data_IF_635165409052
#
_entry.id   IF_635165409052
#
_cell.length_a   1.000
_cell.length_b   1.000
_cell.length_c   1.000
_cell.angle_alpha   90.00
_cell.angle_beta   90.00
_cell.angle_gamma   90.00
#
_symmetry.space_group_name_H-M   'P 1'
#
loop_
_entity.id
_entity.type
_entity.pdbx_description
1 polymer ?
#
# COMPACT_ATOMS: atom_id res chain seq x y z
N UNK A 1 -26.09 -12.72 0.47
CA UNK A 1 -25.83 -13.01 -0.88
C UNK A 1 -24.07 -12.93 -0.72
N UNK A 2 -23.68 -14.97 -1.38
CA UNK A 2 -22.29 -14.51 -1.15
C UNK A 2 -21.43 -13.58 -1.81
N UNK A 3 -20.94 -12.67 -1.49
CA UNK A 3 -20.11 -11.49 -2.14
C UNK A 3 -18.81 -12.76 -2.86
N UNK A 4 -19.44 -13.23 -4.40
CA UNK A 4 -18.13 -13.78 -4.84
C UNK A 4 -17.33 -12.95 -5.74
N UNK A 5 -16.08 -13.59 -5.48
CA UNK A 5 -15.00 -12.50 -6.26
C UNK A 5 -14.67 -13.16 -7.79
N UNK A 6 -15.43 -11.73 -8.20
CA UNK A 6 -15.07 -11.76 -9.82
C UNK A 6 -14.70 -12.55 -10.74
N UNK A 7 -12.99 -12.34 -10.36
CA UNK A 7 -12.00 -12.12 -10.97
C UNK A 7 -11.33 -13.18 -10.33
N UNK A 8 -11.89 -14.80 -10.51
CA UNK A 8 -10.68 -15.39 -9.81
C UNK A 8 -10.48 -16.85 -10.60
N UNK A 9 -9.79 -16.39 -12.00
CA UNK A 9 -9.36 -17.55 -13.03
C UNK A 9 -8.30 -18.61 -12.29
N UNK A 10 -7.85 -18.49 -11.66
CA UNK A 10 -6.94 -19.55 -11.02
C UNK A 10 -7.84 -20.41 -10.04
N UNK A 11 -8.53 -20.28 -9.56
CA UNK A 11 -9.57 -20.57 -8.61
C UNK A 11 -8.98 -20.95 -6.73
N UNK A 12 -8.21 -19.42 -6.55
CA UNK A 12 -7.26 -19.41 -5.68
C UNK A 12 -8.44 -19.58 -4.00
N UNK A 13 -7.84 -19.64 -3.35
CA UNK A 13 -8.65 -20.14 -1.84
C UNK A 13 -9.13 -18.31 -1.74
N UNK A 14 -10.34 -18.12 -1.14
CA UNK A 14 -10.84 -16.81 -0.92
C UNK A 14 -10.71 -16.37 0.46
N UNK A 15 -11.01 -15.88 1.22
CA UNK A 15 -11.53 -15.46 2.91
C UNK A 15 -12.07 -13.99 2.66
N UNK A 16 -13.07 -14.13 3.29
CA UNK A 16 -14.44 -13.23 3.50
C UNK A 16 -13.92 -12.39 4.44
N UNK A 17 -13.46 -10.91 4.23
CA UNK A 17 -12.67 -9.93 4.98
C UNK A 17 -14.31 -8.98 5.44
N UNK A 18 -15.26 -9.08 6.63
CA UNK A 18 -16.40 -8.67 6.97
C UNK A 18 -15.94 -6.98 7.62
N UNK A 19 -17.04 -6.47 6.26
CA UNK A 19 -16.82 -5.28 6.98
C UNK A 19 -17.99 -4.50 7.78
N UNK A 20 -17.81 -3.44 9.22
CA UNK A 20 -18.76 -2.96 9.29
C UNK A 20 -19.71 -2.66 8.69
N UNK A 21 -21.15 -2.43 9.40
CA UNK A 21 -22.19 -1.84 8.90
C UNK A 21 -21.79 -0.37 8.60
N UNK A 22 -21.84 -0.28 7.38
CA UNK A 22 -22.03 1.41 6.62
C UNK A 22 -20.96 1.55 6.11
N UNK A 23 -19.89 0.70 6.22
CA UNK A 23 -18.41 1.07 5.40
C UNK A 23 -18.65 0.87 4.18
N UNK A 24 -18.26 2.00 3.56
CA UNK A 24 -18.49 2.41 2.24
C UNK A 24 -17.09 2.79 1.57
N UNK A 25 -16.87 2.62 0.19
CA UNK A 25 -15.85 4.18 -0.61
C UNK A 25 -14.32 3.23 0.12
N UNK A 26 -13.70 4.60 0.59
CA UNK A 26 -12.05 3.71 0.82
C UNK A 26 -11.94 3.09 2.09
N UNK A 27 -13.04 3.38 3.27
CA UNK A 27 -13.28 2.91 4.41
C UNK A 27 -13.30 0.82 4.27
N UNK A 28 -13.92 0.57 3.38
CA UNK A 28 -14.16 -0.47 2.90
C UNK A 28 -13.15 -1.74 2.42
N UNK A 29 -12.35 -0.27 1.21
CA UNK A 29 -11.14 -1.20 0.67
C UNK A 29 -9.86 -1.10 1.42
N UNK A 30 -9.87 -0.36 2.39
CA UNK A 30 -8.77 -0.34 3.29
C UNK A 30 -8.96 -1.43 4.04
N UNK A 31 -9.98 -1.74 4.90
CA UNK A 31 -10.15 -2.90 5.65
C UNK A 31 -9.78 -4.24 4.70
N UNK A 32 -10.05 -4.77 3.51
CA UNK A 32 -9.34 -5.77 3.04
C UNK A 32 -8.03 -5.49 2.86
N UNK A 33 -7.04 -4.52 2.03
CA UNK A 33 -5.95 -3.94 2.10
C UNK A 33 -5.38 -4.52 3.48
N UNK A 34 -5.70 -3.79 4.68
CA UNK A 34 -5.05 -3.78 5.73
C UNK A 34 -5.17 -5.67 6.30
N UNK A 35 -6.15 -6.20 5.92
CA UNK A 35 -6.43 -7.52 6.58
C UNK A 35 -5.11 -8.73 5.33
N UNK A 36 -5.11 -8.38 4.28
CA UNK A 36 -4.05 -8.35 3.10
C UNK A 36 -2.85 -8.73 3.52
N UNK A 37 -2.39 -7.09 4.06
CA UNK A 37 -1.11 -6.78 4.69
C UNK A 37 -0.95 -7.63 5.60
N UNK A 38 -1.45 -7.42 6.57
CA UNK A 38 -1.46 -8.37 7.46
C UNK A 38 -1.02 -9.64 7.16
N UNK A 39 -1.48 -10.66 6.38
CA UNK A 39 -1.05 -12.22 6.27
C UNK A 39 -0.15 -12.62 4.79
N UNK A 40 0.17 -11.58 4.73
CA UNK A 40 1.12 -11.73 3.07
C UNK A 40 2.42 -11.44 3.78
N UNK A 41 3.34 -12.15 3.20
CA UNK A 41 4.83 -12.44 3.13
C UNK A 41 5.94 -11.17 2.52
N UNK A 42 5.23 -10.99 1.46
CA UNK A 42 5.98 -9.92 0.37
C UNK A 42 4.65 -9.19 -0.58
N UNK A 43 4.62 -7.88 -1.18
CA UNK A 43 4.01 -7.36 -1.81
C UNK A 43 4.86 -7.00 -2.84
N UNK A 44 3.61 -6.59 -3.90
CA UNK A 44 3.73 -6.59 -5.36
C UNK A 44 2.99 -5.54 -5.71
N UNK A 45 3.23 -4.17 -5.97
CA UNK A 45 2.35 -3.51 -6.55
C UNK A 45 2.97 -2.15 -8.09
N UNK A 46 1.93 -1.75 -8.64
CA UNK A 46 2.11 -0.94 -9.89
C UNK A 46 1.87 0.09 -9.22
N UNK A 47 2.32 1.33 -9.10
CA UNK A 47 2.41 2.83 -8.89
C UNK A 47 2.56 3.44 -10.28
N UNK A 48 1.07 4.40 -10.28
CA UNK A 48 1.50 5.39 -11.57
C UNK A 48 2.17 7.14 -10.82
N UNK A 49 2.83 7.07 -9.81
CA UNK A 49 3.78 7.91 -9.21
C UNK A 49 2.50 8.89 -8.71
N UNK A 50 1.48 8.82 -8.34
CA UNK A 50 -0.36 9.43 -8.09
C UNK A 50 -0.87 8.65 -7.15
N UNK A 51 -0.86 7.20 -7.36
CA UNK A 51 -2.33 7.14 -6.33
C UNK A 51 -1.63 6.68 -4.89
N UNK A 52 -2.56 7.44 -4.31
CA UNK A 52 -2.62 7.27 -2.24
C UNK A 52 -2.43 5.96 -2.23
N UNK A 53 -3.74 5.40 -2.43
CA UNK A 53 -3.86 3.90 -2.01
C UNK A 53 -2.69 3.07 -2.54
N UNK A 54 -1.63 2.67 -3.59
CA UNK A 54 -0.79 2.08 -3.69
C UNK A 54 -0.03 2.44 -2.23
N UNK A 55 0.63 3.78 -2.27
CA UNK A 55 1.46 4.47 -1.82
C UNK A 55 1.14 3.95 -0.20
N UNK A 56 -0.33 3.53 0.10
CA UNK A 56 -0.84 3.46 1.79
C UNK A 56 -0.66 2.08 1.92
N UNK A 57 -0.42 1.19 0.88
CA UNK A 57 -0.85 -0.28 1.05
C UNK A 57 0.85 -0.35 0.99
N UNK A 58 2.22 0.17 0.04
CA UNK A 58 3.74 -0.13 0.58
C UNK A 58 3.96 0.14 2.09
N UNK A 59 3.10 1.72 2.56
CA UNK A 59 3.18 1.54 4.03
C UNK A 59 3.17 0.86 5.02
N UNK A 60 1.74 0.36 4.71
CA UNK A 60 1.03 -1.08 5.99
C UNK A 60 2.19 -2.29 5.40
N UNK A 61 2.57 -2.42 4.63
CA UNK A 61 3.47 -3.43 4.36
C UNK A 61 5.03 -3.37 5.44
N UNK A 62 5.50 -2.14 4.75
CA UNK A 62 6.80 -1.67 5.60
C UNK A 62 6.54 -1.50 6.84
N UNK A 63 5.31 -1.08 7.41
CA UNK A 63 5.56 -0.90 8.74
C UNK A 63 5.53 -2.28 9.53
N UNK A 64 4.83 -3.35 8.85
CA UNK A 64 5.01 -4.75 9.28
C UNK A 64 6.34 -5.82 8.54
N UNK A 65 7.70 -4.94 8.58
CA UNK A 65 8.39 -4.97 8.01
C UNK A 65 8.52 -6.29 6.85
N UNK A 66 7.53 -6.14 6.02
CA UNK A 66 7.67 -7.12 4.97
C UNK A 66 7.94 -6.03 3.39
N UNK A 67 9.02 -6.97 3.08
CA UNK A 67 9.41 -6.46 1.40
C UNK A 67 8.50 -6.28 0.80
N UNK A 68 8.79 -5.30 -0.43
CA UNK A 68 7.53 -4.41 -0.93
C UNK A 68 7.84 -4.16 -2.62
N UNK A 69 8.11 -4.76 -3.52
CA UNK A 69 8.57 -4.78 -4.63
C UNK A 69 7.61 -3.87 -5.71
N UNK A 70 8.12 -2.55 -6.38
CA UNK A 70 7.10 -1.30 -6.31
C UNK A 70 7.50 -1.38 -8.36
N UNK A 71 6.39 -1.22 -9.10
CA UNK A 71 6.81 -1.40 -10.50
C UNK A 71 6.09 0.55 -10.35
N UNK A 72 7.33 1.66 -10.86
CA UNK A 72 7.16 3.02 -10.92
C UNK A 72 6.84 2.92 -12.54
N UNK A 73 5.25 3.31 -12.95
CA UNK A 73 5.42 3.41 -14.52
C UNK A 73 5.57 4.64 -14.92
N UNK A 74 5.67 5.75 -14.09
CA UNK A 74 6.31 7.06 -15.26
C UNK A 74 8.00 6.63 -15.53
N UNK A 75 8.82 5.76 -14.51
CA UNK A 75 10.56 5.49 -15.02
C UNK A 75 10.65 4.19 -15.30
N UNK A 76 9.32 3.40 -15.07
CA UNK A 76 9.63 2.10 -15.90
C UNK A 76 10.76 1.19 -15.21
N UNK A 77 10.79 1.48 -13.75
CA UNK A 77 11.83 0.70 -13.03
C UNK A 77 11.21 0.28 -12.08
N UNK A 78 11.83 -0.94 -11.67
CA UNK A 78 10.88 -1.47 -10.00
C UNK A 78 12.42 -1.69 -9.19
N UNK A 79 11.59 -0.77 -7.76
CA UNK A 79 12.03 -0.95 -6.85
C UNK A 79 11.62 -1.66 -5.51
N UNK A 80 12.48 -2.22 -4.74
CA UNK A 80 12.42 -2.84 -3.59
C UNK A 80 12.63 -1.76 -2.43
N UNK A 81 11.01 -2.13 -1.63
CA UNK A 81 10.75 -1.05 -0.29
C UNK A 81 11.28 -2.00 0.88
N UNK A 82 12.42 -1.39 1.85
CA UNK A 82 12.76 -2.75 2.99
C UNK A 82 12.34 -1.49 4.30
N UNK A 83 12.98 -0.20 3.78
CA UNK A 83 13.81 0.63 4.93
C UNK A 83 12.42 1.90 4.54
N UNK A 84 12.47 2.59 5.53
CA UNK A 84 12.03 4.24 5.37
C UNK A 84 12.48 5.22 4.35
N UNK A 85 13.69 4.81 4.32
CA UNK A 85 14.54 5.35 2.46
C UNK A 85 14.20 5.45 1.75
N UNK A 86 13.93 3.82 1.30
CA UNK A 86 13.45 3.28 0.11
C UNK A 86 12.11 3.89 0.12
N UNK A 87 10.80 3.85 0.62
CA UNK A 87 9.92 4.89 0.60
C UNK A 87 10.03 6.48 0.36
N UNK A 88 11.01 6.60 1.05
CA UNK A 88 11.26 8.14 1.01
C UNK A 88 11.67 8.39 -0.93
N UNK A 89 12.69 7.78 -1.50
CA UNK A 89 13.32 7.48 -2.53
C UNK A 89 12.06 6.80 -3.98
N UNK A 90 10.93 6.10 -3.11
CA UNK A 90 10.29 5.61 -3.99
C UNK A 90 9.12 6.91 -4.33
N UNK A 91 8.66 7.82 -3.05
CA UNK A 91 8.09 9.22 -3.18
C UNK A 91 8.94 10.40 -4.05
N UNK A 92 10.03 10.40 -3.84
CA UNK A 92 10.67 10.98 -4.80
C UNK A 92 10.58 10.53 -6.62
N UNK A 93 10.11 9.88 -7.35
CA UNK A 93 9.42 9.52 -8.60
C UNK A 93 8.39 9.83 -8.37
N UNK A 94 7.04 10.34 -7.48
CA UNK A 94 5.99 10.81 -8.11
C UNK A 94 6.09 11.87 -8.61
N UNK A 95 4.19 11.97 -8.92
CA UNK A 95 4.34 13.06 -9.11
C UNK A 95 4.43 14.57 -8.04
N UNK A 96 5.06 15.61 -8.10
CA UNK A 96 5.06 16.54 -6.99
C UNK A 96 3.82 16.80 -6.69
N UNK A 97 2.99 17.45 -6.82
CA UNK A 97 1.68 17.69 -6.24
C UNK A 97 0.58 16.90 -5.77
N UNK A 98 0.99 15.97 -6.42
CA UNK A 98 0.16 13.96 -5.77
C UNK A 98 0.72 12.95 -4.66
N UNK A 99 2.42 13.85 -4.42
CA UNK A 99 3.08 13.47 -3.32
C UNK A 99 3.00 13.66 -2.01
N UNK A 100 3.31 15.04 -2.64
CA UNK A 100 2.87 16.30 -1.04
C UNK A 100 1.74 15.98 -0.36
N UNK A 101 0.55 16.01 -1.42
CA UNK A 101 -0.30 15.25 -0.33
C UNK A 101 -0.59 14.41 -0.12
N UNK A 102 0.21 13.32 -0.66
CA UNK A 102 -0.12 11.40 0.18
C UNK A 102 0.95 11.76 1.43
N UNK A 103 2.07 12.41 1.28
CA UNK A 103 2.99 12.81 2.63
C UNK A 103 1.66 13.23 3.83
N UNK A 104 1.37 14.37 3.24
CA UNK A 104 0.60 15.01 4.19
C UNK A 104 -0.55 14.02 4.91
N UNK A 105 -1.74 13.46 4.20
CA UNK A 105 -2.38 12.38 4.19
C UNK A 105 -2.39 11.81 5.08
N UNK A 106 -1.30 10.74 4.66
CA UNK A 106 -0.45 10.05 5.47
C UNK A 106 0.01 10.18 6.30
N UNK A 107 0.52 11.51 6.80
CA UNK A 107 0.88 11.47 8.67
C UNK A 107 2.57 11.24 8.71
N UNK A 108 3.07 11.35 6.49
CA UNK A 108 4.54 10.84 6.30
C UNK A 108 5.57 11.44 7.32
N UNK A 109 5.87 12.68 7.63
CA UNK A 109 6.23 13.71 8.19
C UNK A 109 7.34 13.29 9.09
N UNK A 110 7.19 12.28 9.83
CA UNK A 110 8.24 11.77 10.73
C UNK A 110 9.33 10.73 9.81
N UNK A 111 9.16 9.84 8.71
CA UNK A 111 10.33 9.48 8.02
C UNK A 111 11.29 10.49 7.43
N UNK A 112 11.62 11.94 8.11
CA UNK A 112 12.23 12.52 7.52
C UNK A 112 13.44 12.23 9.16
N UNK A 113 13.00 11.89 9.56
CA UNK A 113 14.10 11.74 11.00
C UNK A 113 14.19 9.94 11.20
N UNK A 114 14.64 8.95 10.76
CA UNK A 114 14.74 7.86 10.76
C UNK A 114 14.81 6.58 11.93
N UNK A 115 13.74 7.03 12.57
CA UNK A 115 13.12 6.76 13.94
C UNK A 115 12.19 5.79 13.26
N UNK A 116 12.27 4.38 13.35
CA UNK A 116 11.34 3.42 13.57
C UNK A 116 10.12 3.81 14.37
N UNK A 117 8.96 3.69 13.59
CA UNK A 117 7.58 3.54 14.65
C UNK A 117 7.79 2.46 15.65
N UNK A 118 7.22 2.61 17.11
CA UNK A 118 7.36 1.63 17.56
C UNK A 118 6.15 0.49 17.58
N UNK A 119 6.53 -0.72 17.88
CA UNK A 119 5.25 -1.64 17.69
C UNK A 119 3.93 -1.84 18.82
#
# INVERSE_FOLDING_TARGET
MKDHCRNNVGNWPTREVAAPRGAKGFDYYSLKDRAMAETADYGLMLWDGKSKGTVNNVVNLSREHKPVVVYVAPTKQFRTIKTSDDLRDLLAQGDSDSVERIVSELHLGDLRHGTMLPG
#
